data_IF_202780282084
#
_entry.id   IF_202780282084
#
_cell.length_a   1.000
_cell.length_b   1.000
_cell.length_c   1.000
_cell.angle_alpha   90.00
_cell.angle_beta   90.00
_cell.angle_gamma   90.00
#
_symmetry.space_group_name_H-M   'P 1'
#
loop_
_entity.id
_entity.type
_entity.pdbx_description
1 polymer ?
#
# COMPACT_ATOMS: atom_id res chain seq x y z
N UNK A 1 12.91 22.63 -73.88
CA UNK A 1 13.19 21.36 -73.21
C UNK A 1 12.98 21.32 -71.84
N UNK A 2 11.45 21.53 -71.78
CA UNK A 2 10.98 21.32 -70.40
C UNK A 2 9.57 20.58 -69.61
N UNK A 3 9.18 19.59 -71.53
CA UNK A 3 8.14 18.84 -71.11
C UNK A 3 8.46 17.46 -70.13
N UNK A 4 9.49 16.97 -70.04
CA UNK A 4 9.94 15.65 -69.23
C UNK A 4 9.91 15.55 -68.45
N UNK A 5 10.75 16.58 -67.17
CA UNK A 5 10.18 16.46 -65.97
C UNK A 5 9.36 16.40 -65.26
N UNK A 6 8.01 17.23 -65.86
CA UNK A 6 6.47 17.17 -65.50
C UNK A 6 6.03 15.86 -65.71
N UNK A 7 6.68 15.04 -66.37
CA UNK A 7 6.09 13.52 -66.58
C UNK A 7 6.35 12.56 -65.33
N UNK A 8 8.09 12.74 -64.80
CA UNK A 8 8.15 11.66 -63.69
C UNK A 8 7.82 12.19 -62.42
N UNK A 9 7.65 13.69 -62.21
CA UNK A 9 6.94 14.46 -61.08
C UNK A 9 5.38 13.82 -60.62
N UNK A 10 4.84 13.42 -61.76
CA UNK A 10 3.32 13.04 -61.62
C UNK A 10 3.66 11.54 -61.23
N UNK A 11 4.80 10.49 -61.77
CA UNK A 11 4.76 9.29 -61.23
C UNK A 11 5.04 9.18 -59.98
N UNK A 12 6.23 9.70 -59.41
CA UNK A 12 6.65 10.06 -57.90
C UNK A 12 5.42 10.34 -57.36
N UNK A 13 4.48 11.47 -57.36
CA UNK A 13 3.51 11.82 -56.82
C UNK A 13 2.38 10.77 -56.44
N UNK A 14 2.42 9.97 -57.47
CA UNK A 14 1.61 8.36 -57.69
C UNK A 14 1.77 7.67 -56.64
N UNK A 15 3.65 7.48 -56.76
CA UNK A 15 4.07 6.54 -55.75
C UNK A 15 3.89 6.68 -54.27
N UNK A 16 3.96 8.10 -54.04
CA UNK A 16 4.09 8.74 -52.67
C UNK A 16 2.51 8.66 -52.22
N UNK A 17 1.22 8.91 -52.90
CA UNK A 17 0.22 8.68 -52.40
C UNK A 17 -0.08 7.24 -52.67
N UNK A 18 0.02 6.62 -53.03
CA UNK A 18 -0.29 5.17 -53.04
C UNK A 18 0.45 4.23 -51.62
N UNK A 19 1.71 4.96 -51.35
CA UNK A 19 2.37 4.70 -50.04
C UNK A 19 2.19 5.53 -48.96
N UNK A 20 1.62 6.50 -48.97
CA UNK A 20 0.88 7.11 -48.14
C UNK A 20 -0.15 6.55 -47.53
N UNK A 21 -1.03 5.79 -48.90
CA UNK A 21 -2.76 5.00 -48.17
C UNK A 21 -2.17 3.86 -47.79
N UNK A 22 -0.81 3.24 -47.86
CA UNK A 22 -0.65 1.84 -47.53
C UNK A 22 -0.08 1.97 -46.38
N UNK A 23 0.65 3.56 -45.51
CA UNK A 23 0.87 3.68 -44.38
C UNK A 23 -0.44 3.69 -43.41
N UNK A 24 -1.42 4.76 -44.26
CA UNK A 24 -2.56 4.97 -42.92
C UNK A 24 -2.65 3.73 -42.73
N UNK A 25 -2.96 2.81 -43.81
CA UNK A 25 -3.63 1.16 -43.61
C UNK A 25 -2.71 0.53 -42.08
N UNK A 26 -1.46 0.62 -42.66
CA UNK A 26 -0.45 0.44 -41.48
C UNK A 26 -0.81 0.72 -39.97
N UNK A 27 -1.01 2.04 -40.44
CA UNK A 27 -1.00 3.27 -38.93
C UNK A 27 -2.48 3.38 -38.16
N UNK A 28 -3.40 2.56 -38.83
CA UNK A 28 -5.06 2.59 -38.48
C UNK A 28 -4.65 0.84 -38.00
N UNK A 29 -3.77 -0.22 -37.99
CA UNK A 29 -4.13 -1.43 -37.71
C UNK A 29 -3.44 -1.08 -36.34
N UNK A 30 -2.24 -0.56 -36.59
CA UNK A 30 -1.12 -0.31 -35.47
C UNK A 30 -1.57 0.27 -34.46
N UNK A 31 -2.55 1.25 -34.19
CA UNK A 31 -3.81 2.08 -33.52
C UNK A 31 -4.47 1.21 -32.77
N UNK A 32 -4.96 0.42 -33.60
CA UNK A 32 -6.39 -0.93 -32.93
C UNK A 32 -5.56 -1.80 -32.65
N UNK A 33 -4.47 -2.21 -32.18
CA UNK A 33 -3.48 -3.09 -31.60
C UNK A 33 -2.95 -2.33 -30.40
N UNK A 34 -2.71 -0.80 -30.27
CA UNK A 34 -1.86 -0.54 -29.49
C UNK A 34 -3.28 0.07 -28.12
N UNK A 35 -4.51 0.43 -29.16
CA UNK A 35 -5.96 0.69 -28.10
C UNK A 35 -6.26 -0.64 -27.48
N UNK A 36 -6.16 -1.88 -27.98
CA UNK A 36 -5.91 -3.17 -27.36
C UNK A 36 -5.07 -3.44 -25.95
N UNK A 37 -4.22 -3.12 -26.45
CA UNK A 37 -2.96 -2.96 -25.21
C UNK A 37 -3.10 -2.50 -24.05
N UNK A 38 -3.50 -0.89 -24.31
CA UNK A 38 -3.82 0.04 -23.48
C UNK A 38 -4.61 -0.52 -22.32
N UNK A 39 -6.16 -0.75 -23.52
CA UNK A 39 -7.08 -1.40 -22.21
C UNK A 39 -6.68 -2.55 -21.62
N UNK A 40 -5.92 -3.42 -21.89
CA UNK A 40 -5.25 -4.91 -21.26
C UNK A 40 -4.93 -4.66 -20.43
N UNK A 41 -3.56 -3.32 -20.05
CA UNK A 41 -2.89 -2.58 -19.33
C UNK A 41 -3.44 -2.08 -18.09
N UNK A 42 -5.01 -1.31 -18.68
CA UNK A 42 -5.34 -0.79 -17.52
C UNK A 42 -6.06 -1.84 -16.78
N UNK A 43 -6.42 -2.54 -17.20
CA UNK A 43 -7.58 -3.57 -16.52
C UNK A 43 -6.47 -4.39 -15.73
N UNK A 44 -5.54 -4.91 -15.46
CA UNK A 44 -4.70 -5.42 -15.10
C UNK A 44 -4.51 -4.90 -14.09
N UNK A 45 -3.89 -3.19 -14.22
CA UNK A 45 -3.72 -2.48 -13.34
C UNK A 45 -4.72 -2.22 -11.99
N UNK A 46 -5.95 -2.46 -12.83
CA UNK A 46 -6.97 -2.36 -11.76
C UNK A 46 -6.81 -2.99 -11.10
N UNK A 47 -7.14 -4.31 -11.23
CA UNK A 47 -7.34 -5.41 -10.40
C UNK A 47 -6.23 -5.40 -9.98
N UNK A 48 -4.96 -5.24 -9.88
CA UNK A 48 -3.98 -5.17 -8.91
C UNK A 48 -4.09 -4.00 -8.05
N UNK A 49 -4.95 -3.05 -8.30
CA UNK A 49 -5.21 -1.87 -7.02
C UNK A 49 -5.76 -2.60 -6.58
N UNK A 50 -7.26 -3.21 -6.88
CA UNK A 50 -8.28 -3.99 -5.81
C UNK A 50 -7.73 -5.05 -5.16
N UNK A 51 -6.25 -5.67 -5.28
CA UNK A 51 -6.16 -6.81 -4.57
C UNK A 51 -4.96 -6.37 -3.84
N UNK A 52 -4.51 -5.38 -4.06
CA UNK A 52 -3.62 -4.39 -2.75
C UNK A 52 -4.53 -3.80 -1.61
N UNK A 53 -5.60 -2.91 -2.38
CA UNK A 53 -6.59 -2.84 -1.27
C UNK A 53 -7.28 -3.51 0.03
N UNK A 54 -7.60 -4.89 -0.84
CA UNK A 54 -8.70 -6.13 0.35
C UNK A 54 -7.08 -5.85 0.91
N UNK A 55 -6.18 -6.70 0.77
CA UNK A 55 -5.07 -7.31 1.25
C UNK A 55 -4.75 -6.06 2.84
N UNK A 56 -5.01 -4.19 2.15
CA UNK A 56 -4.40 -3.74 3.33
C UNK A 56 -5.58 -3.67 3.95
N UNK A 57 -7.02 -3.70 3.93
CA UNK A 57 -8.12 -3.96 4.76
C UNK A 57 -7.72 -5.13 6.06
N UNK A 58 -7.29 -6.00 4.96
CA UNK A 58 -7.64 -7.44 6.03
C UNK A 58 -6.24 -7.21 7.09
N UNK A 59 -4.83 -6.85 6.11
CA UNK A 59 -3.79 -6.51 7.48
C UNK A 59 -4.25 -5.91 8.43
N UNK A 60 -5.14 -4.68 8.08
CA UNK A 60 -5.43 -4.11 9.52
C UNK A 60 -6.42 -4.58 10.18
N UNK A 61 -7.57 -5.18 9.71
CA UNK A 61 -8.30 -5.74 10.36
C UNK A 61 -7.66 -6.83 11.64
N UNK A 62 -6.40 -7.58 10.79
CA UNK A 62 -5.92 -8.21 11.35
C UNK A 62 -4.60 -7.87 12.73
N UNK A 63 -4.43 -6.62 12.36
CA UNK A 63 -4.06 -5.55 13.46
C UNK A 63 -5.07 -5.43 14.66
N UNK A 64 -5.63 -4.95 14.41
CA UNK A 64 -6.88 -4.78 15.35
C UNK A 64 -7.16 -6.03 16.67
N UNK A 65 -7.20 -7.26 15.49
CA UNK A 65 -7.71 -8.22 16.37
C UNK A 65 -6.41 -8.31 16.87
N UNK A 66 -5.40 -8.68 16.55
CA UNK A 66 -4.34 -9.01 17.42
C UNK A 66 -3.91 -7.70 18.46
N UNK A 67 -4.62 -6.25 18.13
CA UNK A 67 -4.13 -5.25 19.64
C UNK A 67 -5.70 -5.15 20.49
N UNK A 68 -6.47 -6.14 20.11
CA UNK A 68 -7.66 -6.64 20.83
C UNK A 68 -7.41 -7.68 21.92
N UNK A 69 -6.52 -8.80 21.24
CA UNK A 69 -6.22 -10.21 21.88
C UNK A 69 -5.06 -9.87 23.35
N UNK A 70 -4.11 -9.08 22.56
CA UNK A 70 -3.11 -8.36 23.24
C UNK A 70 -3.46 -7.19 25.13
N UNK A 71 -5.24 -6.57 24.72
CA UNK A 71 -5.75 -5.75 25.79
C UNK A 71 -6.38 -6.83 26.36
N UNK A 72 -6.78 -7.81 25.98
CA UNK A 72 -7.48 -9.25 26.63
C UNK A 72 -6.92 -9.55 27.14
N UNK A 73 -5.42 -10.26 26.89
CA UNK A 73 -4.26 -10.83 27.73
C UNK A 73 -3.22 -10.01 28.58
N UNK A 74 -3.34 -8.49 28.15
CA UNK A 74 -3.15 -7.41 29.77
C UNK A 74 -3.65 -7.17 30.54
N UNK A 75 -5.25 -7.72 30.31
CA UNK A 75 -6.13 -7.16 31.91
C UNK A 75 -5.60 -7.64 33.03
N UNK A 76 -5.38 -6.90 33.88
CA UNK A 76 -4.62 -7.26 35.23
C UNK A 76 -5.46 -8.31 35.92
N UNK A 77 -6.99 -8.77 35.49
CA UNK A 77 -7.72 -9.99 36.06
C UNK A 77 -7.40 -10.84 35.98
N UNK A 78 -6.93 -11.25 34.10
CA UNK A 78 -6.28 -12.18 33.51
C UNK A 78 -4.94 -12.76 33.71
N UNK A 79 -4.11 -11.57 34.36
CA UNK A 79 -2.83 -11.48 34.48
C UNK A 79 -2.59 -11.88 36.20
N UNK A 80 -3.71 -11.66 36.78
CA UNK A 80 -3.44 -12.21 38.28
C UNK A 80 -4.23 -13.34 38.38
N UNK A 81 -5.74 -13.67 37.86
CA UNK A 81 -5.73 -15.63 37.51
C UNK A 81 -4.85 -16.05 36.87
N UNK A 82 -4.22 -16.09 36.30
CA UNK A 82 -3.20 -16.86 35.72
C UNK A 82 -1.76 -16.92 36.43
N UNK A 83 -1.93 -15.76 37.17
CA UNK A 83 -1.14 -16.00 38.11
C UNK A 83 -1.21 -16.79 39.20
N UNK A 84 -2.05 -16.68 40.26
CA UNK A 84 -2.70 -17.37 40.90
C UNK A 84 -3.34 -18.73 40.67
N UNK A 85 -3.48 -19.42 39.51
CA UNK A 85 -3.77 -21.01 39.13
C UNK A 85 -2.54 -21.46 38.45
N UNK A 86 -1.91 -20.76 37.74
CA UNK A 86 -1.17 -21.64 37.37
C UNK A 86 0.69 -21.23 38.34
N UNK A 87 0.80 -20.42 38.45
CA UNK A 87 1.93 -20.00 39.31
C UNK A 87 2.19 -20.22 41.03
N UNK A 88 0.74 -20.19 41.44
CA UNK A 88 0.21 -20.81 43.07
C UNK A 88 0.47 -18.95 43.99
N UNK A 89 0.53 -17.62 43.14
CA UNK A 89 0.97 -16.88 43.59
C UNK A 89 -0.17 -16.63 44.68
N UNK A 90 0.38 -15.82 45.59
CA UNK A 90 -1.05 -15.47 46.39
C UNK A 90 -0.64 -13.72 46.56
N UNK A 91 -1.69 -13.29 47.17
CA UNK A 91 -1.39 -11.21 47.07
C UNK A 91 -0.30 -11.75 48.54
N UNK A 92 0.58 -10.56 48.25
CA UNK A 92 1.27 -9.92 49.30
C UNK A 92 0.61 -9.10 50.18
N UNK A 93 1.22 -9.28 51.47
CA UNK A 93 0.21 -8.49 52.87
C UNK A 93 1.19 -7.03 52.60
N UNK A 94 0.27 -6.16 52.56
CA UNK A 94 1.15 -4.89 52.41
C UNK A 94 2.35 -4.76 53.99
N UNK A 95 3.13 -4.69 53.72
CA UNK A 95 4.15 -4.04 54.63
C UNK A 95 4.04 -2.46 54.68
N UNK A 96 4.11 -2.13 56.02
CA UNK A 96 4.29 -0.72 56.09
C UNK A 96 5.55 -0.40 56.44
N UNK A 97 5.96 0.54 55.45
CA UNK A 97 7.40 1.19 55.31
C UNK A 97 7.57 2.22 56.31
N UNK A 98 7.81 2.46 57.46
CA UNK A 98 8.57 3.45 58.26
C UNK A 98 9.57 4.32 57.95
N UNK A 99 9.19 5.21 57.17
CA UNK A 99 10.78 6.14 56.70
C UNK A 99 10.74 7.31 57.89
N UNK A 100 11.97 7.11 58.73
CA UNK A 100 12.47 7.79 59.57
C UNK A 100 13.50 9.18 58.93
N UNK A 101 12.71 10.28 59.03
CA UNK A 101 13.17 11.59 58.38
C UNK A 101 14.16 12.08 60.12
N UNK A 102 15.00 12.55 59.40
CA UNK A 102 15.81 13.50 60.84
C UNK A 102 15.32 14.91 60.57
N UNK A 103 14.63 15.80 61.67
CA UNK A 103 14.01 16.97 61.82
C UNK A 103 15.42 18.23 61.04
N UNK A 104 16.65 17.53 61.42
CA UNK A 104 17.85 18.49 60.59
C UNK A 104 17.69 18.25 59.03
N UNK A 105 17.72 17.17 58.67
CA UNK A 105 17.23 17.25 56.67
C UNK A 105 15.94 17.88 56.52
N UNK A 106 14.60 18.21 57.63
CA UNK A 106 13.96 19.01 57.08
C UNK A 106 13.99 20.30 57.12
N UNK A 107 14.99 20.84 56.20
CA UNK A 107 15.38 22.66 55.94
C UNK A 107 14.44 22.86 55.60
N UNK A 108 13.26 23.36 56.28
CA UNK A 108 12.03 24.44 55.77
C UNK A 108 12.64 25.48 55.97
N UNK A 109 12.91 26.00 54.96
CA UNK A 109 13.82 27.14 54.48
C UNK A 109 12.55 28.45 54.85
N UNK A 110 12.93 29.14 55.96
CA UNK A 110 12.07 30.13 56.37
C UNK A 110 13.13 31.94 56.84
#
# INVERSE_FOLDING_TARGET
MKKNTKRNARKQKEFIQTLSFFGITIASIVGLISYLWVYTEIDETLIAIELQKATREELNNNIKDLQNDIALLGRVDRVTDKAKKELGMVFATPETISVYIDPNNLAFNK
#
